data_IF_226850094280
#
_entry.id   IF_226850094280
#
_cell.length_a   1.000
_cell.length_b   1.000
_cell.length_c   1.000
_cell.angle_alpha   90.00
_cell.angle_beta   90.00
_cell.angle_gamma   90.00
#
_symmetry.space_group_name_H-M   'P 1'
#
loop_
_entity.id
_entity.type
_entity.pdbx_description
1 polymer ?
#
# COMPACT_ATOMS: atom_id res chain seq x y z
N UNK A 1 -31.67 -39.91 -4.42
CA UNK A 1 -31.99 -37.93 -4.37
C UNK A 1 -31.37 -37.80 -2.96
N UNK A 2 -29.85 -37.31 -3.46
CA UNK A 2 -29.16 -36.50 -2.02
C UNK A 2 -28.89 -34.96 -2.69
N UNK A 3 -29.15 -34.57 -2.32
CA UNK A 3 -29.50 -32.69 -2.44
C UNK A 3 -28.27 -32.38 -2.24
N UNK A 4 -27.83 -31.69 -3.43
CA UNK A 4 -26.84 -31.04 -3.63
C UNK A 4 -26.63 -29.28 -1.99
N UNK A 5 -25.19 -29.92 -1.70
CA UNK A 5 -24.72 -28.31 -1.07
C UNK A 5 -23.49 -27.68 -1.85
N UNK A 6 -23.27 -26.83 -2.31
CA UNK A 6 -22.59 -25.99 -2.94
C UNK A 6 -21.73 -24.97 -1.58
N UNK A 7 -20.46 -25.13 -2.35
CA UNK A 7 -20.21 -24.60 -0.87
C UNK A 7 -20.44 -22.95 -1.18
N UNK A 8 -20.65 -22.30 0.00
CA UNK A 8 -20.88 -21.21 0.90
C UNK A 8 -19.30 -20.26 0.13
N UNK A 9 -19.48 -18.91 0.05
CA UNK A 9 -18.27 -17.92 -0.31
C UNK A 9 -17.19 -17.65 0.52
N UNK A 10 -16.21 -16.73 0.07
CA UNK A 10 -15.42 -16.72 0.83
C UNK A 10 -15.62 -16.13 2.06
N UNK A 11 -15.07 -16.89 2.87
CA UNK A 11 -14.84 -16.51 4.55
C UNK A 11 -14.32 -14.96 4.45
N UNK A 12 -14.31 -13.86 4.60
CA UNK A 12 -13.81 -12.27 5.02
C UNK A 12 -13.34 -12.62 6.57
N UNK A 13 -11.99 -12.46 6.54
CA UNK A 13 -11.93 -11.51 7.72
C UNK A 13 -11.81 -11.73 9.29
N UNK A 14 -11.04 -13.60 9.00
CA UNK A 14 -10.56 -13.95 10.36
C UNK A 14 -9.17 -14.42 10.39
N UNK A 15 -8.57 -13.12 11.28
CA UNK A 15 -6.84 -12.92 11.63
C UNK A 15 -6.04 -14.30 11.81
N UNK A 16 -5.64 -14.42 11.14
CA UNK A 16 -4.03 -15.16 11.08
C UNK A 16 -3.24 -14.03 11.46
N UNK A 17 -2.40 -14.82 12.32
CA UNK A 17 -1.20 -13.67 12.79
C UNK A 17 -0.33 -14.42 12.03
N UNK A 18 0.34 -13.70 11.38
CA UNK A 18 1.89 -14.10 10.25
C UNK A 18 2.99 -14.70 11.32
N UNK A 19 4.05 -15.12 10.98
CA UNK A 19 5.18 -15.38 11.77
C UNK A 19 5.76 -14.11 12.30
N UNK A 20 5.51 -13.00 11.91
CA UNK A 20 6.20 -11.52 12.01
C UNK A 20 5.83 -11.05 13.63
N UNK A 21 4.70 -11.99 14.26
CA UNK A 21 3.29 -11.40 14.90
C UNK A 21 2.26 -10.07 14.82
N UNK A 22 2.06 -9.95 13.44
CA UNK A 22 1.21 -8.82 12.88
C UNK A 22 -0.13 -9.81 12.51
N UNK A 23 -1.69 -9.37 12.56
CA UNK A 23 -2.72 -9.46 11.73
C UNK A 23 -2.56 -8.00 10.94
N UNK A 24 -2.38 -8.78 10.06
CA UNK A 24 -3.05 -7.52 8.37
C UNK A 24 -4.48 -7.01 8.11
N UNK A 25 -5.12 -6.62 7.50
CA UNK A 25 -6.42 -6.04 7.93
C UNK A 25 -6.25 -5.17 6.84
N UNK A 26 -7.29 -5.54 5.45
CA UNK A 26 -7.31 -4.93 4.03
C UNK A 26 -8.54 -4.07 3.91
N UNK A 27 -8.36 -2.63 3.48
CA UNK A 27 -9.01 -1.68 3.15
C UNK A 27 -9.58 -1.15 1.73
N UNK A 28 -8.80 -1.76 1.15
CA UNK A 28 -9.18 -1.49 -0.39
C UNK A 28 -9.86 -1.82 -1.28
N UNK A 29 -10.41 -1.33 -1.96
CA UNK A 29 -10.82 0.28 -2.10
C UNK A 29 -11.64 1.09 -1.27
N UNK A 30 -12.35 0.24 -0.13
CA UNK A 30 -13.07 1.02 1.11
C UNK A 30 -12.64 0.51 2.08
N UNK A 31 -12.78 1.43 3.37
CA UNK A 31 -12.37 0.99 4.42
C UNK A 31 -13.63 1.05 5.39
N UNK A 32 -13.40 -0.23 6.23
CA UNK A 32 -14.51 0.42 7.45
C UNK A 32 -14.47 1.25 8.14
N UNK A 33 -15.32 1.47 8.68
CA UNK A 33 -15.51 2.59 10.01
C UNK A 33 -14.87 2.44 10.89
N UNK A 34 -14.99 1.44 11.46
CA UNK A 34 -13.81 1.00 13.07
C UNK A 34 -12.69 0.81 12.74
N UNK A 35 -12.08 0.58 11.86
CA UNK A 35 -10.85 0.47 10.75
C UNK A 35 -10.18 2.10 10.87
N UNK A 36 -10.85 2.81 9.87
CA UNK A 36 -10.76 4.40 10.18
C UNK A 36 -10.30 5.06 11.21
N UNK A 37 -11.48 4.77 12.32
CA UNK A 37 -11.45 5.26 13.68
C UNK A 37 -9.88 4.44 14.21
N UNK A 38 -9.37 3.74 14.74
CA UNK A 38 -8.05 2.45 15.00
C UNK A 38 -7.15 3.71 14.18
N UNK A 39 -6.98 4.16 12.54
CA UNK A 39 -6.06 4.13 12.11
C UNK A 39 -5.79 5.86 12.23
N UNK A 40 -6.65 6.62 12.68
CA UNK A 40 -6.55 8.08 13.07
C UNK A 40 -6.32 8.07 14.30
N UNK A 41 -6.52 7.58 14.94
CA UNK A 41 -6.13 7.12 16.78
C UNK A 41 -4.74 6.82 16.67
N UNK A 42 -4.14 5.82 15.86
CA UNK A 42 -2.87 5.39 15.66
C UNK A 42 -2.27 6.89 15.07
N UNK A 43 -2.74 7.70 14.34
CA UNK A 43 -1.60 8.78 13.93
C UNK A 43 -1.49 9.67 14.75
N UNK A 44 -2.68 10.03 15.18
CA UNK A 44 -2.58 11.17 16.50
C UNK A 44 -1.75 11.00 17.73
N UNK A 45 -1.68 9.34 18.00
CA UNK A 45 -0.65 8.16 19.04
C UNK A 45 0.51 8.85 18.84
N UNK A 46 0.76 8.66 17.39
CA UNK A 46 2.35 8.55 17.00
C UNK A 46 2.64 9.57 16.39
N UNK A 47 1.72 11.28 16.74
CA UNK A 47 2.26 12.19 16.31
C UNK A 47 2.61 12.55 14.39
N UNK A 48 1.56 11.63 13.85
CA UNK A 48 1.67 11.28 12.43
C UNK A 48 0.80 12.31 11.18
N UNK A 49 -0.15 12.40 12.15
CA UNK A 49 -1.18 13.94 11.59
C UNK A 49 -1.80 13.86 12.58
N UNK A 50 -2.49 15.77 12.94
CA UNK A 50 -3.17 15.97 14.08
C UNK A 50 -4.47 16.62 13.64
N UNK A 51 -4.98 16.80 12.21
CA UNK A 51 -5.80 17.61 11.49
C UNK A 51 -6.40 16.63 11.13
N UNK A 52 -7.67 16.89 11.53
CA UNK A 52 -9.23 16.03 11.45
C UNK A 52 -9.20 15.95 9.77
N UNK A 53 -9.59 16.91 9.16
CA UNK A 53 -9.66 17.00 7.59
C UNK A 53 -8.46 16.31 6.97
N UNK A 54 -7.18 16.49 7.01
CA UNK A 54 -6.29 15.56 6.53
C UNK A 54 -6.73 14.25 6.41
N UNK A 55 -6.93 13.56 8.17
CA UNK A 55 -6.83 12.57 7.99
C UNK A 55 -8.40 11.79 7.45
N UNK A 56 -9.04 12.53 7.57
CA UNK A 56 -10.80 12.18 7.02
C UNK A 56 -9.97 11.84 5.21
N UNK A 57 -9.47 12.57 4.54
CA UNK A 57 -8.94 12.81 3.01
C UNK A 57 -7.75 11.46 3.22
N UNK A 58 -6.87 11.24 4.03
CA UNK A 58 -5.90 9.85 3.94
C UNK A 58 -6.73 8.78 4.49
N UNK A 59 -7.29 8.82 5.39
CA UNK A 59 -8.29 7.20 5.42
C UNK A 59 -8.84 6.78 4.43
N UNK A 60 -9.26 7.65 3.79
CA UNK A 60 -10.18 7.08 2.24
C UNK A 60 -8.77 6.38 1.04
N UNK A 61 -7.43 6.98 1.45
CA UNK A 61 -6.70 6.13 0.73
C UNK A 61 -5.72 4.66 0.87
N UNK A 62 -6.68 4.81 2.09
CA UNK A 62 -5.83 3.34 3.13
C UNK A 62 -6.07 2.00 2.11
N UNK A 63 -4.49 1.29 1.49
CA UNK A 63 -4.77 -0.01 1.21
C UNK A 63 -5.11 -1.08 2.10
N UNK A 64 -4.16 -0.96 3.11
CA UNK A 64 -3.94 -1.60 4.61
C UNK A 64 -3.62 -1.41 5.84
N UNK A 65 -4.03 -2.10 6.97
CA UNK A 65 -3.23 -1.62 7.66
C UNK A 65 -2.70 -3.40 8.66
N UNK A 66 -1.80 -2.51 9.69
CA UNK A 66 -1.52 -3.78 10.53
C UNK A 66 -1.55 -3.60 12.20
N UNK A 67 -2.00 -4.88 12.73
CA UNK A 67 -2.13 -5.34 14.55
C UNK A 67 -1.71 -6.09 14.55
N UNK A 68 -1.17 -5.38 15.94
CA UNK A 68 -0.61 -6.73 16.56
C UNK A 68 -1.50 -7.42 17.74
N UNK A 69 -0.86 -8.61 18.30
CA UNK A 69 -1.71 -9.63 18.97
C UNK A 69 -2.24 -8.59 20.10
N UNK A 70 -1.96 -7.54 20.85
CA UNK A 70 -3.22 -7.25 21.55
C UNK A 70 -3.81 -6.09 20.97
N UNK A 71 -4.14 -5.97 19.35
CA UNK A 71 -5.35 -5.55 18.35
C UNK A 71 -4.92 -4.35 18.09
N UNK A 72 -4.06 -3.66 18.43
CA UNK A 72 -3.26 -2.33 18.54
C UNK A 72 -3.02 -2.16 17.01
N UNK A 73 -2.82 -0.84 16.55
CA UNK A 73 -2.30 -1.01 15.02
C UNK A 73 -0.74 -0.73 15.09
N UNK A 74 -0.07 -0.75 14.24
CA UNK A 74 1.54 -0.61 14.08
C UNK A 74 1.97 -0.22 13.33
N UNK A 75 0.85 -0.35 11.77
CA UNK A 75 1.28 0.45 10.73
C UNK A 75 0.08 0.53 9.53
N UNK A 76 0.40 1.14 8.62
CA UNK A 76 -0.17 1.87 7.77
C UNK A 76 -0.20 1.88 6.22
N UNK A 77 -0.57 1.60 5.68
CA UNK A 77 -0.49 1.95 3.82
C UNK A 77 -1.16 2.55 3.35
N UNK A 78 -1.08 3.54 2.45
CA UNK A 78 -2.23 4.63 1.65
C UNK A 78 -1.33 4.11 0.20
N UNK A 79 -2.41 4.07 -0.65
CA UNK A 79 -1.71 4.87 -1.92
C UNK A 79 -2.95 5.59 -2.67
N UNK A 80 -2.70 6.03 -3.72
CA UNK A 80 -3.43 7.54 -4.91
C UNK A 80 -2.95 7.26 -6.02
N UNK A 81 -3.61 7.09 -6.77
CA UNK A 81 -3.53 7.23 -8.28
C UNK A 81 -3.04 8.51 -8.63
N UNK A 82 -1.48 8.52 -9.25
CA UNK A 82 -1.13 9.65 -9.88
C UNK A 82 -0.12 9.60 -11.08
N UNK A 83 -0.02 10.75 -11.85
CA UNK A 83 0.18 10.59 -13.25
C UNK A 83 1.97 11.08 -12.81
N UNK A 84 3.04 10.68 -12.63
CA UNK A 84 4.24 11.93 -12.34
C UNK A 84 4.49 11.79 -13.92
N UNK A 85 4.53 12.93 -14.61
CA UNK A 85 5.24 13.80 -15.32
C UNK A 85 6.20 12.93 -16.24
N UNK A 86 7.00 12.44 -15.65
CA UNK A 86 8.42 11.83 -16.36
C UNK A 86 7.99 10.36 -16.74
N UNK A 87 7.22 9.82 -16.25
CA UNK A 87 6.08 8.93 -16.62
C UNK A 87 5.41 8.89 -18.02
N UNK A 88 4.46 9.85 -17.38
CA UNK A 88 3.06 9.81 -18.26
C UNK A 88 2.43 9.21 -18.24
N UNK A 89 2.03 8.24 -17.05
CA UNK A 89 1.42 6.90 -16.62
C UNK A 89 0.67 7.08 -15.29
N UNK A 90 -0.71 6.65 -15.30
CA UNK A 90 -0.91 6.63 -13.90
C UNK A 90 0.01 5.63 -13.19
N UNK A 91 0.45 5.67 -11.72
CA UNK A 91 1.02 4.72 -10.77
C UNK A 91 0.16 4.84 -9.72
N UNK A 92 -0.09 4.16 -8.83
CA UNK A 92 -0.39 4.22 -7.37
C UNK A 92 1.10 4.21 -6.84
N UNK A 93 0.52 5.52 -6.22
CA UNK A 93 1.78 6.12 -5.24
C UNK A 93 1.66 5.88 -3.97
N UNK A 94 2.59 5.14 -3.52
CA UNK A 94 2.02 4.33 -2.43
C UNK A 94 3.75 4.85 -1.38
N UNK A 95 2.57 4.69 0.35
CA UNK A 95 3.78 4.90 1.15
C UNK A 95 2.87 4.63 2.39
N UNK A 96 3.61 4.29 2.98
CA UNK A 96 3.04 3.87 4.48
C UNK A 96 4.21 4.84 5.66
N UNK A 97 3.14 4.46 6.97
CA UNK A 97 3.85 4.73 8.63
C UNK A 97 3.71 3.42 9.18
N UNK A 98 4.38 3.41 9.95
CA UNK A 98 5.11 2.64 10.42
C UNK A 98 5.34 2.77 12.28
N UNK A 99 4.51 2.69 13.06
CA UNK A 99 4.78 3.18 14.57
C UNK A 99 5.97 2.81 14.60
N UNK A 100 6.75 3.56 15.83
CA UNK A 100 7.88 3.71 16.41
C UNK A 100 8.69 2.84 17.08
N UNK A 101 8.34 1.85 17.84
CA UNK A 101 8.24 0.57 18.19
C UNK A 101 8.59 -0.18 17.01
N UNK A 102 8.01 -0.04 15.67
CA UNK A 102 8.23 -1.25 14.95
C UNK A 102 8.58 -0.62 13.79
N UNK A 103 9.35 0.03 13.57
CA UNK A 103 10.30 0.61 12.47
C UNK A 103 11.64 -0.18 11.86
N UNK A 104 11.57 -1.02 13.00
CA UNK A 104 12.89 -2.28 12.70
C UNK A 104 12.91 -3.64 12.49
N UNK A 105 11.50 -3.60 12.37
CA UNK A 105 10.90 -5.25 12.28
C UNK A 105 10.57 -4.82 10.68
N UNK A 106 10.19 -6.23 10.04
CA UNK A 106 9.75 -6.60 8.66
C UNK A 106 8.59 -5.52 8.31
N UNK A 107 7.99 -5.01 9.30
CA UNK A 107 6.36 -5.32 8.39
C UNK A 107 6.26 -3.83 7.60
N UNK A 108 7.47 -2.92 7.22
CA UNK A 108 7.20 -1.90 6.19
C UNK A 108 6.92 -2.97 5.02
N UNK A 109 8.28 -4.30 4.89
CA UNK A 109 8.26 -4.90 3.66
C UNK A 109 7.08 -5.93 3.55
N UNK A 110 6.60 -6.74 4.56
CA UNK A 110 5.17 -6.82 4.57
C UNK A 110 4.31 -6.52 4.06
N UNK A 111 4.21 -5.16 4.91
CA UNK A 111 2.82 -3.62 4.00
C UNK A 111 3.10 -3.54 2.47
N UNK A 112 4.45 -3.57 2.16
CA UNK A 112 4.69 -3.17 0.72
C UNK A 112 4.23 -4.36 -0.11
N UNK A 113 4.55 -5.33 -0.08
CA UNK A 113 4.62 -6.65 -0.60
C UNK A 113 3.03 -7.12 -0.81
N UNK A 114 2.42 -7.55 0.37
CA UNK A 114 0.80 -7.29 -0.08
C UNK A 114 0.30 -6.39 -0.51
N UNK A 115 0.45 -5.52 -0.31
CA UNK A 115 -0.13 -4.58 -1.25
C UNK A 115 0.07 -4.32 -2.74
N UNK A 116 1.68 -4.53 -2.86
CA UNK A 116 1.52 -4.76 -4.23
C UNK A 116 0.60 -5.64 -5.15
N UNK A 117 0.70 -7.00 -4.33
CA UNK A 117 -0.25 -8.08 -4.74
C UNK A 117 -1.93 -7.39 -4.63
N UNK A 118 -2.09 -6.96 -3.50
CA UNK A 118 -3.54 -6.38 -3.69
C UNK A 118 -3.85 -5.38 -4.42
N UNK A 119 -3.08 -4.34 -5.21
CA UNK A 119 -3.15 -3.66 -5.73
C UNK A 119 -3.05 -3.82 -7.33
N UNK A 120 -2.33 -5.13 -7.30
CA UNK A 120 -2.21 -5.69 -8.78
C UNK A 120 -3.37 -6.00 -9.20
N UNK A 121 -4.11 -7.11 -8.49
CA UNK A 121 -5.26 -8.02 -8.33
C UNK A 121 -6.32 -6.70 -8.87
N UNK A 122 -6.98 -6.00 -8.15
CA UNK A 122 -7.18 -4.78 -8.28
C UNK A 122 -7.27 -3.94 -9.15
N UNK A 123 -6.20 -3.82 -9.79
CA UNK A 123 -6.08 -3.39 -11.48
C UNK A 123 -6.23 -4.01 -12.38
N UNK A 124 -6.51 -5.38 -12.28
CA UNK A 124 -6.49 -6.59 -13.15
C UNK A 124 -8.18 -6.10 -13.69
N UNK A 125 -8.78 -6.58 -12.39
CA UNK A 125 -9.72 -6.74 -12.55
C UNK A 125 -10.70 -5.30 -12.93
N UNK A 126 -9.78 -3.99 -12.99
CA UNK A 126 -10.91 -2.60 -13.25
C UNK A 126 -10.13 -1.97 -14.89
N UNK A 127 -9.48 -2.73 -15.35
CA UNK A 127 -8.30 -2.66 -16.58
C UNK A 127 -7.30 -1.56 -16.54
N UNK A 128 -6.82 -1.87 -15.33
CA UNK A 128 -5.47 -1.22 -15.10
C UNK A 128 -5.72 0.02 -15.03
N UNK A 129 -6.31 0.61 -13.95
CA UNK A 129 -6.38 2.59 -14.06
C UNK A 129 -5.30 2.91 -13.41
N UNK A 130 -4.84 2.26 -12.97
CA UNK A 130 -2.71 2.18 -12.56
C UNK A 130 -2.13 1.17 -13.44
N UNK A 131 -1.06 1.65 -13.81
CA UNK A 131 -0.55 0.61 -14.75
C UNK A 131 0.87 -0.12 -13.67
N UNK A 132 0.77 0.22 -12.58
CA UNK A 132 1.95 -0.09 -11.08
C UNK A 132 1.82 0.41 -10.11
N UNK A 133 2.87 0.50 -9.32
CA UNK A 133 2.93 1.30 -7.99
C UNK A 133 4.20 2.04 -8.41
N UNK A 134 4.08 2.94 -7.28
CA UNK A 134 5.34 4.28 -7.12
C UNK A 134 6.23 4.15 -6.18
N UNK A 135 7.38 4.11 -5.80
CA UNK A 135 7.41 4.61 -4.33
C UNK A 135 8.64 5.47 -4.53
N UNK A 136 8.60 6.69 -3.31
CA UNK A 136 9.19 7.54 -2.96
C UNK A 136 10.46 7.43 -1.77
N UNK A 137 11.48 6.51 -1.85
CA UNK A 137 12.01 6.48 -0.30
C UNK A 137 12.83 7.46 0.16
N UNK A 138 11.70 8.15 0.94
CA UNK A 138 12.08 8.74 2.44
C UNK A 138 13.14 8.64 3.87
N UNK A 139 13.27 6.96 3.68
CA UNK A 139 13.71 6.39 4.79
C UNK A 139 14.98 5.98 4.19
N UNK A 140 16.68 6.17 4.77
CA UNK A 140 17.83 6.28 4.19
C UNK A 140 18.20 4.60 4.64
N UNK A 141 17.93 3.96 5.49
CA UNK A 141 18.51 2.60 5.49
C UNK A 141 17.75 2.10 4.37
N UNK A 142 16.55 2.15 3.95
CA UNK A 142 16.37 1.92 2.78
C UNK A 142 16.90 2.24 1.46
N UNK A 143 17.61 3.44 1.45
CA UNK A 143 18.77 3.76 0.57
C UNK A 143 19.83 3.21 0.43
N UNK A 144 20.76 3.14 1.53
CA UNK A 144 21.93 2.37 1.84
C UNK A 144 21.94 0.67 1.56
N UNK A 145 20.86 0.33 1.82
CA UNK A 145 21.00 -1.59 1.51
C UNK A 145 20.17 -1.90 0.37
N UNK A 146 19.31 -0.77 -0.15
CA UNK A 146 18.21 -0.76 -1.51
C UNK A 146 19.53 -0.17 -2.75
N UNK A 147 20.79 0.17 -2.64
CA UNK A 147 21.30 0.95 -3.11
C UNK A 147 21.62 0.22 -4.80
N UNK A 148 20.86 -0.60 -5.35
CA UNK A 148 20.69 -1.31 -6.81
C UNK A 148 19.83 -0.54 -7.48
N UNK A 149 19.52 -0.75 -9.07
CA UNK A 149 18.92 -0.33 -9.84
C UNK A 149 17.42 -1.11 -9.64
N UNK A 150 17.54 -2.20 -9.99
CA UNK A 150 16.72 -3.12 -9.38
C UNK A 150 16.36 -3.96 -8.08
N UNK A 151 15.48 -3.79 -7.47
CA UNK A 151 14.74 -4.91 -6.67
C UNK A 151 14.33 -6.00 -6.86
N UNK A 152 14.71 -7.22 -6.71
CA UNK A 152 13.80 -8.39 -7.32
C UNK A 152 12.67 -8.86 -6.13
N UNK A 153 12.06 -8.32 -5.19
CA UNK A 153 11.35 -9.00 -4.34
C UNK A 153 10.68 -8.05 -3.11
N UNK A 154 9.73 -7.02 -3.48
CA UNK A 154 8.96 -6.98 -4.73
C UNK A 154 9.70 -6.63 -6.26
N UNK A 155 9.46 -6.63 -7.16
CA UNK A 155 10.07 -6.09 -8.51
C UNK A 155 10.04 -4.65 -8.64
N UNK A 156 10.75 -3.66 -7.97
CA UNK A 156 10.91 -1.88 -8.00
C UNK A 156 11.85 -1.76 -8.82
N UNK A 157 11.83 -0.70 -10.02
CA UNK A 157 13.39 -0.28 -10.40
C UNK A 157 13.19 0.98 -10.20
N UNK A 158 14.74 1.36 -10.43
CA UNK A 158 14.55 2.88 -9.80
C UNK A 158 14.32 3.54 -11.19
N UNK A 159 13.83 4.99 -11.17
CA UNK A 159 13.53 5.39 -12.44
C UNK A 159 13.91 6.95 -12.13
N UNK A 160 14.86 7.49 -11.23
CA UNK A 160 15.69 8.63 -11.08
C UNK A 160 15.11 9.19 -9.76
N UNK A 161 15.21 10.89 -9.12
CA UNK A 161 14.62 11.38 -8.45
C UNK A 161 13.20 12.27 -8.13
N UNK A 162 12.93 12.39 -7.12
CA UNK A 162 11.67 13.40 -7.07
C UNK A 162 12.49 14.92 -6.94
N UNK A 163 11.29 15.55 -7.04
CA UNK A 163 11.91 17.17 -6.88
C UNK A 163 12.70 17.24 -5.57
N UNK A 164 12.37 16.77 -4.59
CA UNK A 164 12.65 16.87 -2.99
C UNK A 164 14.10 15.81 -2.97
N UNK A 165 14.71 15.17 -4.24
CA UNK A 165 15.94 14.58 -4.42
C UNK A 165 16.20 13.14 -3.38
N UNK A 166 14.69 12.53 -3.71
CA UNK A 166 14.66 11.16 -3.17
C UNK A 166 14.28 10.23 -4.07
N UNK A 167 15.22 8.84 -3.95
CA UNK A 167 14.70 7.69 -5.12
C UNK A 167 13.79 7.89 -5.50
N UNK A 168 13.50 7.81 -6.90
CA UNK A 168 11.99 7.07 -7.16
C UNK A 168 12.00 5.69 -7.34
N UNK A 169 11.06 4.72 -6.84
CA UNK A 169 11.05 3.82 -7.72
C UNK A 169 9.47 2.86 -8.36
N UNK A 170 9.47 2.63 -9.36
CA UNK A 170 8.13 1.80 -10.07
C UNK A 170 8.58 0.43 -9.95
N UNK A 171 7.18 -0.26 -9.76
CA UNK A 171 6.56 -1.40 -9.90
C UNK A 171 6.15 -1.34 -10.95
N UNK A 172 5.53 -2.12 -12.00
CA UNK A 172 4.66 -2.60 -13.08
C UNK A 172 3.78 -3.40 -12.82
N UNK A 173 2.75 -3.68 -12.78
CA UNK A 173 2.03 -4.45 -12.83
C UNK A 173 1.71 -5.79 -14.23
N UNK A 174 1.89 -7.23 -14.15
CA UNK A 174 1.99 -8.02 -14.74
C UNK A 174 0.56 -7.81 -15.85
N UNK A 175 1.04 -7.52 -17.08
CA UNK A 175 -0.09 -7.33 -18.37
C UNK A 175 -0.40 -6.13 -18.58
N UNK A 176 -0.09 -5.39 -17.81
CA UNK A 176 -0.24 -3.67 -17.62
C UNK A 176 0.62 -3.29 -19.20
N UNK A 177 -0.23 -1.95 -19.94
CA UNK A 177 0.02 -1.45 -20.97
C UNK A 177 -0.31 -0.31 -20.71
N UNK A 178 0.85 0.79 -21.90
CA UNK A 178 1.14 1.86 -21.87
C UNK A 178 -0.92 3.08 -22.09
N UNK A 179 -0.85 3.18 -21.41
CA UNK A 179 -2.21 4.15 -21.61
C UNK A 179 -2.04 5.25 -22.33
N UNK A 180 -2.97 5.80 -23.61
CA UNK A 180 -2.70 6.80 -24.78
C UNK A 180 -2.01 7.83 -23.95
N UNK A 181 -1.18 8.72 -24.78
CA UNK A 181 -1.08 10.27 -24.04
C UNK A 181 -2.48 10.60 -23.33
N UNK A 182 -1.93 11.29 -22.20
CA UNK A 182 -3.73 12.41 -21.86
C UNK A 182 -3.56 13.33 -22.84
N UNK A 183 -4.91 13.51 -23.72
CA UNK A 183 -5.14 14.54 -24.73
C UNK A 183 -5.03 15.56 -23.68
N UNK A 184 -4.43 16.98 -24.35
CA UNK A 184 -4.52 17.56 -23.61
C UNK A 184 -5.72 18.97 -24.18
N UNK A 185 -6.59 18.58 -22.99
CA UNK A 185 -7.93 19.60 -23.07
C UNK A 185 -6.96 21.18 -22.71
#
# INVERSE_FOLDING_TARGET
MAADQAPTGPDTNAGHIDATGFRFVVNWPEIHPDDAAAIKAFWVAEGALNDEAVMAQRVRQVVMHARTADGAVAGVCTAIPVTPSRLAQPMYYWRTFVGARWRTSPLVMSLLKRSCVLLEEHARAHDYPCIGVLLELENDRFKERGRMATWFNPRFVYIGRSDRGLDLRALYFKGARLKPPAQSA
#
